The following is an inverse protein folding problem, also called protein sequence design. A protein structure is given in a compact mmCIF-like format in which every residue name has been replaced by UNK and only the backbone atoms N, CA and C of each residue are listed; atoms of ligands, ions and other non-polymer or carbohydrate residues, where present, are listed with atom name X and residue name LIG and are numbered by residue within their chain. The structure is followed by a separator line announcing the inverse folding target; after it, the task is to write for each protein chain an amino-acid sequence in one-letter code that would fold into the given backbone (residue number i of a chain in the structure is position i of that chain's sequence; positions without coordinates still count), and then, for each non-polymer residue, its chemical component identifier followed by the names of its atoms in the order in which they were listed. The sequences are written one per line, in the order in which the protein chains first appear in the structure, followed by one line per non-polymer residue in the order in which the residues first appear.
data_IF_820412128936
#
_entry.id   IF_820412128936
#
_cell.length_a   1.000
_cell.length_b   1.000
_cell.length_c   1.000
_cell.angle_alpha   90.00
_cell.angle_beta   90.00
_cell.angle_gamma   90.00
#
_symmetry.space_group_name_H-M   'P 1'
#
loop_
_entity.id
_entity.type
_entity.pdbx_description
1 polymer ?
#
# COMPACT_ATOMS: atom_id res chain seq x y z
N UNK A 1 26.41 -1.85 6.99
CA UNK A 1 25.03 -1.11 6.99
C UNK A 1 24.53 -1.02 8.23
N UNK A 2 24.34 0.71 9.07
CA UNK A 2 23.63 0.65 10.20
C UNK A 2 22.49 0.28 9.96
N UNK A 3 22.15 -0.29 11.14
CA UNK A 3 20.71 -1.11 11.35
C UNK A 3 19.47 -0.15 12.03
N UNK A 4 19.55 0.82 11.80
CA UNK A 4 18.36 1.53 13.44
C UNK A 4 17.15 1.08 13.51
N UNK A 5 16.43 0.74 12.04
CA UNK A 5 14.84 0.30 12.60
C UNK A 5 14.98 -1.21 13.00
N UNK A 6 15.81 -2.18 12.30
CA UNK A 6 15.89 -3.45 12.51
C UNK A 6 15.99 -4.18 13.92
N UNK A 7 17.59 -3.20 14.61
CA UNK A 7 17.28 -3.20 15.91
C UNK A 7 16.22 -3.01 16.91
N UNK A 8 15.34 -2.57 16.61
CA UNK A 8 13.93 -2.64 17.06
C UNK A 8 12.93 -3.71 17.73
N UNK A 9 13.34 -4.21 16.51
CA UNK A 9 12.73 -5.43 16.28
C UNK A 9 13.54 -6.86 15.86
N UNK A 10 14.31 -7.14 16.99
CA UNK A 10 15.34 -8.08 16.93
C UNK A 10 14.49 -9.42 17.10
N UNK A 11 14.17 -10.56 16.50
CA UNK A 11 13.04 -11.85 16.60
C UNK A 11 12.08 -11.59 15.53
N UNK A 12 11.99 -10.95 14.90
CA UNK A 12 11.25 -11.03 13.80
C UNK A 12 12.05 -11.02 12.16
N UNK A 13 11.58 -11.73 11.49
CA UNK A 13 12.32 -11.63 9.72
C UNK A 13 11.22 -10.01 8.99
N UNK A 14 12.21 -9.10 9.09
CA UNK A 14 12.04 -7.48 8.92
C UNK A 14 13.53 -7.13 7.94
N UNK A 15 13.07 -6.52 7.25
CA UNK A 15 14.24 -5.84 6.74
C UNK A 15 13.69 -3.94 5.87
N UNK A 16 14.50 -3.14 6.47
CA UNK A 16 14.04 -1.25 6.77
C UNK A 16 15.42 -1.24 5.26
N UNK A 17 16.37 -1.99 5.19
CA UNK A 17 17.56 -1.79 4.28
C UNK A 17 17.70 -0.02 3.71
N UNK A 18 16.25 -0.39 2.76
CA UNK A 18 16.23 1.30 2.22
C UNK A 18 16.23 2.69 3.04
N UNK A 19 15.21 2.35 4.23
CA UNK A 19 14.89 3.14 4.70
C UNK A 19 15.84 4.07 5.64
N UNK A 20 16.80 2.69 5.90
CA UNK A 20 18.10 2.78 6.67
C UNK A 20 18.67 4.16 5.93
N UNK A 21 18.64 3.88 4.47
CA UNK A 21 19.88 5.13 3.83
C UNK A 21 19.32 6.24 3.66
N UNK A 22 18.03 6.36 4.01
CA UNK A 22 17.10 7.79 4.19
C UNK A 22 17.40 8.62 5.59
N UNK A 23 18.14 7.84 6.79
CA UNK A 23 17.98 8.33 7.93
C UNK A 23 19.94 8.58 8.36
N UNK A 24 20.20 9.61 9.12
CA UNK A 24 21.67 9.51 9.00
C UNK A 24 22.41 9.39 10.13
N UNK A 25 21.06 9.28 11.07
CA UNK A 25 21.73 8.23 12.28
C UNK A 25 20.47 8.11 13.22
N UNK A 26 20.95 7.00 14.41
CA UNK A 26 19.91 6.62 15.42
C UNK A 26 19.27 7.42 15.79
N UNK A 27 19.07 9.17 15.99
CA UNK A 27 18.34 9.51 16.21
C UNK A 27 17.52 10.27 15.56
N UNK A 28 17.92 10.21 14.24
CA UNK A 28 16.31 10.37 13.44
C UNK A 28 15.52 9.42 13.46
N UNK A 29 16.13 8.10 13.72
CA UNK A 29 15.39 6.94 13.24
C UNK A 29 14.53 6.83 14.69
N UNK A 30 14.73 7.37 15.91
CA UNK A 30 14.29 6.77 17.29
C UNK A 30 13.03 7.89 17.54
N UNK A 31 13.47 9.37 16.37
CA UNK A 31 12.78 10.90 16.25
C UNK A 31 11.06 9.83 15.33
N UNK A 32 11.87 9.04 14.28
CA UNK A 32 10.49 8.52 13.40
C UNK A 32 9.92 8.27 14.04
N UNK A 33 10.11 6.61 14.94
CA UNK A 33 9.62 5.68 15.35
C UNK A 33 8.85 6.43 16.61
N UNK A 34 9.24 7.21 17.78
CA UNK A 34 8.25 8.43 18.76
C UNK A 34 7.56 8.58 17.89
N UNK A 35 7.17 9.47 16.85
CA UNK A 35 6.23 10.25 16.09
C UNK A 35 5.10 9.33 15.58
N UNK A 36 5.23 8.25 15.00
CA UNK A 36 4.23 7.04 14.50
C UNK A 36 3.72 6.46 15.56
N UNK A 37 4.80 5.98 16.50
CA UNK A 37 4.13 5.62 17.74
C UNK A 37 3.02 6.30 18.62
N UNK A 38 3.57 8.07 18.74
CA UNK A 38 2.52 8.54 19.87
C UNK A 38 1.27 8.91 18.34
N UNK A 39 1.46 9.43 17.68
CA UNK A 39 0.25 9.13 16.69
C UNK A 39 -0.77 8.31 16.97
N UNK A 40 -0.46 7.04 16.84
CA UNK A 40 -1.37 6.05 16.79
C UNK A 40 -1.91 5.70 18.54
N UNK A 41 -0.80 6.30 19.17
CA UNK A 41 -1.36 6.20 20.65
C UNK A 41 -2.43 7.38 20.99
N UNK A 42 -1.77 8.34 20.05
CA UNK A 42 -2.97 9.65 20.40
C UNK A 42 -4.26 9.08 19.80
N UNK A 43 -4.47 9.07 18.46
CA UNK A 43 -5.95 8.19 17.67
C UNK A 43 -6.79 7.36 18.49
N UNK A 44 -5.77 6.13 19.05
CA UNK A 44 -6.91 4.83 19.79
C UNK A 44 -7.33 5.70 21.00
N UNK A 45 -6.12 6.59 21.72
CA UNK A 45 -6.83 6.88 22.93
C UNK A 45 -8.27 8.07 22.70
N UNK A 46 -8.53 8.07 21.33
CA UNK A 46 -9.68 8.92 21.25
C UNK A 46 -10.95 8.04 19.93
N UNK A 47 -10.27 7.43 19.51
CA UNK A 47 -11.42 6.84 18.63
C UNK A 47 -12.05 5.86 19.11
N UNK A 48 -13.64 5.94 18.87
CA UNK A 48 -14.56 5.50 19.29
C UNK A 48 -14.67 3.98 18.72
N UNK A 49 -15.60 2.70 18.92
CA UNK A 49 -15.79 1.53 18.16
C UNK A 49 -15.48 1.72 16.83
N UNK A 50 -16.47 2.68 16.25
CA UNK A 50 -16.53 2.47 14.80
C UNK A 50 -15.09 2.83 13.69
N UNK A 51 -14.63 3.62 14.54
CA UNK A 51 -13.69 4.01 13.92
C UNK A 51 -12.63 3.28 14.08
N UNK A 52 -12.27 2.16 15.00
CA UNK A 52 -11.39 1.56 15.39
C UNK A 52 -11.69 -0.09 14.31
N UNK A 53 -13.03 -0.01 14.00
CA UNK A 53 -13.01 -0.94 12.69
C UNK A 53 -13.41 -0.71 11.91
N UNK A 54 -13.28 0.52 11.45
CA UNK A 54 -13.11 1.04 10.28
C UNK A 54 -11.87 1.28 9.68
N UNK A 55 -10.93 1.50 10.90
CA UNK A 55 -9.05 1.29 10.87
C UNK A 55 -8.88 -0.03 10.44
N UNK A 56 -9.60 -1.22 10.58
CA UNK A 56 -9.08 -2.59 10.49
C UNK A 56 -9.67 -2.64 8.63
N UNK A 57 -10.58 -2.19 8.24
CA UNK A 57 -10.71 -1.87 7.30
C UNK A 57 -9.57 -1.15 6.07
N UNK A 58 -9.23 0.09 6.34
CA UNK A 58 -8.31 0.81 6.15
C UNK A 58 -6.86 -0.14 5.97
N UNK A 59 -6.68 -0.88 7.09
CA UNK A 59 -5.17 -1.40 7.04
C UNK A 59 -5.49 -2.84 5.99
N UNK A 60 -6.63 -3.36 5.71
CA UNK A 60 -6.72 -4.81 4.89
C UNK A 60 -6.50 -3.79 3.24
N UNK A 61 -7.27 -2.71 3.38
CA UNK A 61 -7.08 -2.00 1.74
C UNK A 61 -5.88 -1.33 1.12
N UNK A 62 -4.79 -1.07 2.65
CA UNK A 62 -3.62 -0.64 2.39
C UNK A 62 -3.08 -2.02 1.88
N UNK A 63 -3.31 -3.23 2.20
CA UNK A 63 -2.16 -4.40 1.49
C UNK A 63 -2.58 -4.59 0.55
N UNK A 64 -4.15 -4.47 -0.10
CA UNK A 64 -4.32 -4.82 -1.13
C UNK A 64 -4.15 -4.16 -2.20
N UNK A 65 -3.50 -2.71 -1.62
CA UNK A 65 -2.94 -1.65 -2.64
C UNK A 65 -1.75 -1.89 -2.75
N UNK A 66 -0.60 -2.29 -1.87
CA UNK A 66 0.55 -2.96 -2.04
C UNK A 66 0.60 -4.09 -2.84
N UNK A 67 0.37 -5.02 -3.05
CA UNK A 67 -0.20 -6.14 -3.56
C UNK A 67 0.08 -5.78 -4.82
N UNK A 68 -1.42 -4.83 -5.20
CA UNK A 68 -1.59 -4.51 -6.42
C UNK A 68 -0.85 -3.58 -7.20
N UNK A 69 -0.04 -2.72 -6.41
CA UNK A 69 1.29 -1.95 -6.66
C UNK A 69 2.32 -3.28 -7.16
N UNK A 70 2.77 -3.90 -6.27
CA UNK A 70 3.25 -5.17 -6.89
C UNK A 70 3.46 -5.34 -8.39
N UNK A 71 2.21 -6.03 -8.47
CA UNK A 71 1.78 -6.81 -10.01
C UNK A 71 1.67 -5.55 -10.75
N UNK A 72 1.42 -4.50 -10.76
CA UNK A 72 1.90 -2.99 -11.87
C UNK A 72 3.06 -3.19 -11.84
N UNK A 73 3.56 -3.13 -11.13
CA UNK A 73 5.76 -2.91 -11.50
C UNK A 73 5.75 -4.15 -12.13
N UNK A 74 5.64 -5.37 -12.08
CA UNK A 74 5.78 -6.21 -12.10
C UNK A 74 5.19 -6.63 -14.13
N UNK A 75 4.18 -6.18 -14.03
CA UNK A 75 3.19 -5.95 -15.53
C UNK A 75 4.08 -4.98 -16.27
N UNK A 76 4.28 -3.81 -15.32
CA UNK A 76 5.21 -2.52 -16.33
C UNK A 76 6.80 -3.52 -17.11
N UNK A 77 7.20 -4.05 -16.02
CA UNK A 77 8.71 -4.59 -16.60
C UNK A 77 8.45 -5.53 -17.93
N UNK A 78 7.04 -6.26 -17.79
CA UNK A 78 6.30 -7.17 -18.99
C UNK A 78 5.97 -6.19 -20.32
N UNK A 79 5.43 -5.28 -20.15
CA UNK A 79 4.87 -4.03 -20.64
C UNK A 79 6.36 -3.78 -21.73
N UNK A 80 7.13 -3.50 -20.80
CA UNK A 80 8.17 -2.62 -21.55
C UNK A 80 8.85 -3.76 -22.49
N UNK A 81 9.32 -5.01 -21.99
CA UNK A 81 9.84 -6.08 -22.62
C UNK A 81 9.44 -6.65 -24.18
N UNK A 82 7.95 -5.92 -24.15
CA UNK A 82 7.09 -6.38 -25.17
C UNK A 82 6.94 -5.28 -25.84
N UNK A 83 7.71 -4.30 -25.48
CA UNK A 83 7.33 -2.78 -26.39
C UNK A 83 6.12 -2.21 -26.24
N UNK A 84 5.47 -2.69 -25.36
CA UNK A 84 3.87 -1.96 -24.87
C UNK A 84 3.70 -0.70 -24.48
N UNK A 85 4.33 0.59 -24.84
CA UNK A 85 4.40 1.75 -24.00
C UNK A 85 3.72 2.55 -23.46
N UNK A 86 2.07 1.90 -23.96
CA UNK A 86 0.98 2.78 -23.74
C UNK A 86 0.68 1.92 -21.89
N UNK A 87 0.79 0.94 -22.27
CA UNK A 87 0.74 0.44 -20.77
C UNK A 87 1.84 -0.01 -20.20
N UNK A 88 2.53 0.24 -20.39
CA UNK A 88 4.31 0.54 -19.25
C UNK A 88 4.18 1.81 -18.41
N UNK A 89 3.80 2.88 -19.43
CA UNK A 89 3.55 4.26 -18.33
C UNK A 89 2.44 4.37 -17.77
N UNK A 90 1.18 4.06 -17.94
CA UNK A 90 0.54 3.77 -17.33
C UNK A 90 0.07 2.75 -15.88
N UNK A 91 0.94 1.51 -16.46
CA UNK A 91 1.42 0.53 -14.79
C UNK A 91 1.97 1.15 -13.94
N UNK A 92 3.23 1.90 -14.61
CA UNK A 92 4.37 1.98 -13.81
C UNK A 92 3.90 3.16 -13.13
N UNK A 93 2.98 4.09 -13.28
CA UNK A 93 2.40 5.40 -13.07
C UNK A 93 1.68 4.73 -11.31
N UNK A 94 1.02 3.60 -12.01
CA UNK A 94 -0.41 2.90 -10.93
C UNK A 94 0.72 2.35 -10.21
N UNK A 95 2.17 1.78 -10.08
CA UNK A 95 2.64 1.20 -8.95
C UNK A 95 3.00 2.02 -8.39
N UNK A 96 3.31 3.10 -8.59
CA UNK A 96 4.02 4.15 -7.43
C UNK A 96 2.99 4.94 -6.88
N UNK A 97 2.17 5.00 -7.49
CA UNK A 97 0.67 6.01 -6.83
C UNK A 97 -0.01 5.02 -5.46
N UNK A 98 -0.22 3.82 -6.29
CA UNK A 98 -0.69 2.72 -5.36
C UNK A 98 0.09 2.75 -4.12
N UNK A 99 1.58 2.63 -4.07
CA UNK A 99 2.12 2.47 -2.99
C UNK A 99 2.22 3.23 -2.09
N UNK A 100 2.01 4.84 -2.63
CA UNK A 100 1.96 6.19 -1.63
C UNK A 100 0.57 5.87 -1.11
N UNK A 101 -0.55 5.63 -1.98
CA UNK A 101 -2.01 5.37 -1.22
C UNK A 101 -2.12 5.15 -0.61
N UNK A 102 -1.33 3.19 -0.35
CA UNK A 102 -1.05 2.10 0.43
C UNK A 102 -1.01 2.89 1.76
N UNK A 103 0.10 3.54 1.72
CA UNK A 103 0.65 4.70 3.12
C UNK A 103 0.08 5.72 3.79
N UNK A 104 -0.94 6.04 3.13
CA UNK A 104 -1.91 7.56 3.07
C UNK A 104 -3.46 6.84 4.18
N UNK A 105 -3.58 5.64 3.23
CA UNK A 105 -4.52 5.05 3.67
C UNK A 105 -4.85 5.34 5.23
N UNK A 106 -3.88 4.48 5.78
CA UNK A 106 -3.30 3.60 7.04
C UNK A 106 -2.82 5.31 8.21
N UNK A 107 -2.67 6.59 7.50
CA UNK A 107 -2.66 7.19 8.26
C UNK A 107 -3.79 8.16 9.23
N UNK A 108 -3.56 8.15 10.51
CA UNK A 108 -4.64 8.79 11.33
C UNK A 108 -4.64 10.04 11.22
N UNK A 109 -4.05 10.88 10.55
CA UNK A 109 -4.07 12.32 10.49
C UNK A 109 -5.53 12.52 9.57
N UNK A 110 -5.90 11.63 8.31
CA UNK A 110 -7.28 11.70 8.13
C UNK A 110 -8.65 10.90 8.34
N UNK A 111 -9.36 11.34 8.44
CA UNK A 111 -10.77 11.22 8.60
C UNK A 111 -11.42 9.72 7.58
N UNK A 112 -12.22 9.03 7.92
CA UNK A 112 -12.68 7.90 6.94
C UNK A 112 -13.23 8.49 5.31
N UNK A 113 -13.38 9.93 5.11
CA UNK A 113 -14.34 10.79 4.14
C UNK A 113 -13.05 11.28 3.21
N UNK A 114 -12.06 11.95 3.97
CA UNK A 114 -10.48 11.86 3.76
C UNK A 114 -9.95 11.07 2.67
N UNK A 115 -10.38 9.46 3.56
CA UNK A 115 -9.39 8.32 2.82
C UNK A 115 -9.94 7.67 2.22
N UNK A 116 -11.14 7.67 1.84
CA UNK A 116 -12.28 7.92 0.56
C UNK A 116 -12.20 8.77 -0.31
N UNK A 117 -11.62 9.29 -0.35
CA UNK A 117 -11.89 10.41 -1.86
C UNK A 117 -10.26 10.84 -2.22
N UNK A 118 -9.73 9.80 -1.91
CA UNK A 118 -8.14 10.11 -2.40
C UNK A 118 -7.61 9.77 -4.11
N UNK A 119 -7.93 10.91 -4.48
CA UNK A 119 -7.69 10.84 -5.94
C UNK A 119 -6.39 11.18 -6.27
N UNK A 120 -5.93 11.12 -7.64
CA UNK A 120 -4.59 11.40 -7.73
C UNK A 120 -3.82 12.74 -7.27
N UNK A 121 -4.43 13.82 -7.26
CA UNK A 121 -4.40 15.10 -6.92
C UNK A 121 -4.20 14.84 -5.69
N UNK A 122 -4.65 14.83 -4.54
CA UNK A 122 -5.10 14.45 -3.46
C UNK A 122 -4.23 13.41 -2.94
N UNK A 123 -3.83 12.15 -3.18
CA UNK A 123 -2.76 11.07 -2.81
C UNK A 123 -1.34 11.84 -3.06
N UNK A 124 -0.95 12.71 -4.13
CA UNK A 124 0.30 13.46 -4.18
C UNK A 124 0.30 15.07 -3.64
N UNK A 125 -0.61 15.45 -3.06
CA UNK A 125 -0.20 16.86 -2.38
C UNK A 125 -0.53 15.71 -0.34
N UNK A 126 -1.44 14.94 -0.11
CA UNK A 126 -1.51 14.59 1.54
C UNK A 126 0.11 13.86 1.39
N UNK A 127 0.62 13.08 0.80
CA UNK A 127 2.09 12.27 1.11
C UNK A 127 2.79 13.45 1.16
N UNK A 128 2.98 14.04 0.31
CA UNK A 128 3.95 15.20 0.33
C UNK A 128 3.88 16.00 1.79
N UNK A 129 2.48 16.38 2.38
CA UNK A 129 2.20 17.14 3.63
C UNK A 129 2.66 16.44 4.36
N UNK A 130 1.72 15.04 4.84
CA UNK A 130 2.50 14.05 5.67
C UNK A 130 3.56 13.44 6.01
N UNK A 131 4.22 12.95 5.17
CA UNK A 131 5.45 12.45 4.89
C UNK A 131 6.91 13.20 4.54
N UNK A 132 6.80 13.77 3.50
CA UNK A 132 7.94 14.70 2.68
C UNK A 132 8.19 15.70 3.31
N UNK A 133 7.70 16.73 3.96
CA UNK A 133 7.57 18.11 4.64
C UNK A 133 7.27 17.74 6.31
N UNK A 134 7.33 16.56 6.79
CA UNK A 134 7.26 16.80 8.05
C UNK A 134 8.65 16.18 8.31
N UNK A 135 9.62 17.22 9.24
CA UNK A 135 10.90 17.13 9.79
C UNK A 135 11.40 15.93 10.34
N UNK A 136 10.03 15.01 10.98
CA UNK A 136 10.64 13.64 11.60
C UNK A 136 10.14 12.26 10.89
N UNK A 137 9.93 12.30 9.83
CA UNK A 137 9.80 11.28 8.73
C UNK A 137 11.15 11.78 7.63
N UNK A 138 11.85 10.09 7.44
CA UNK A 138 13.05 10.52 6.41
C UNK A 138 12.25 10.29 4.96
N UNK A 139 11.00 10.62 4.78
CA UNK A 139 11.13 10.68 3.19
C UNK A 139 11.39 12.06 2.83
N UNK A 140 11.91 11.79 1.05
CA UNK A 140 11.59 13.44 0.61
C UNK A 140 11.05 13.35 0.05
N UNK A 141 11.09 14.75 -1.11
CA UNK A 141 9.82 15.45 -2.07
C UNK A 141 10.41 14.81 -2.98
N UNK A 142 11.47 14.09 -3.45
CA UNK A 142 11.91 13.67 -4.70
C UNK A 142 10.89 12.78 -5.45
N UNK A 143 10.53 11.85 -4.83
CA UNK A 143 9.32 10.57 -4.74
C UNK A 143 7.99 11.37 -5.23
N UNK A 144 7.64 12.74 -5.02
CA UNK A 144 6.51 13.68 -4.99
C UNK A 144 6.66 13.67 -6.49
N UNK A 145 8.35 14.34 -7.23
CA UNK A 145 8.41 14.87 -7.93
C UNK A 145 8.57 13.39 -9.32
N UNK A 146 9.04 12.86 -8.93
CA UNK A 146 8.69 11.22 -9.55
C UNK A 146 7.09 10.56 -9.99
N UNK A 147 6.35 10.91 -9.16
CA UNK A 147 5.20 10.54 -9.65
C UNK A 147 4.73 11.91 -10.66
N UNK A 148 4.68 12.56 -10.67
CA UNK A 148 4.42 13.93 -11.77
C UNK A 148 5.04 13.46 -12.58
N UNK A 149 5.98 13.23 -13.16
CA UNK A 149 6.73 12.91 -14.05
C UNK A 149 5.86 11.70 -14.99
N UNK A 150 5.91 11.06 -13.87
CA UNK A 150 4.94 9.46 -14.76
C UNK A 150 3.80 9.98 -14.95
N UNK A 151 3.16 10.97 -13.92
CA UNK A 151 1.38 11.20 -14.37
C UNK A 151 1.53 11.73 -15.82
N UNK A 152 2.39 12.79 -16.45
CA UNK A 152 2.48 13.50 -17.63
C UNK A 152 2.85 12.97 -18.40
N UNK A 153 3.90 11.78 -18.32
CA UNK A 153 3.93 10.45 -19.18
C UNK A 153 2.91 9.49 -19.57
N UNK A 154 1.92 9.11 -18.50
CA UNK A 154 0.68 8.62 -18.60
C UNK A 154 -0.12 9.04 -19.25
N UNK A 155 -0.40 10.57 -19.47
CA UNK A 155 -1.06 11.09 -19.75
C UNK A 155 -1.35 11.31 -21.64
N UNK A 156 0.53 11.86 -21.16
CA UNK A 156 0.52 12.01 -23.04
C UNK A 156 0.82 10.61 -23.21
N UNK A 157 1.00 9.45 -23.52
CA UNK A 157 0.74 8.15 -23.75
C UNK A 157 -0.41 7.96 -24.06
N UNK A 158 -1.56 7.98 -23.21
CA UNK A 158 -2.59 7.55 -23.02
C UNK A 158 -4.00 8.26 -23.81
N UNK A 159 -3.18 9.77 -24.17
CA UNK A 159 -4.39 10.44 -24.21
C UNK A 159 -3.94 11.31 -25.59
N UNK A 160 -2.70 11.69 -25.59
CA UNK A 160 -2.17 12.69 -26.55
C UNK A 160 -1.97 11.66 -28.17
N UNK A 161 -1.78 10.68 -27.51
CA UNK A 161 -1.24 9.61 -28.61
C UNK A 161 -0.18 9.82 -29.52
N UNK A 162 0.78 9.55 -29.17
CA UNK A 162 2.24 10.42 -30.11
C UNK A 162 2.09 9.30 -31.17
N UNK A 163 2.13 9.87 -32.32
CA UNK A 163 2.64 8.63 -33.26
C UNK A 163 4.23 8.15 -33.29
N UNK A 164 5.04 9.19 -32.27
CA UNK A 164 6.38 8.60 -31.87
C UNK A 164 6.51 8.67 -30.36
N UNK A 165 7.93 8.03 -29.86
CA UNK A 165 8.33 8.05 -28.60
C UNK A 165 8.95 9.09 -28.94
N UNK A 166 8.54 9.92 -27.09
CA UNK A 166 9.60 11.20 -26.82
C UNK A 166 10.61 10.87 -26.32
N UNK A 167 11.42 11.98 -26.71
CA UNK A 167 12.71 11.33 -25.91
C UNK A 167 12.61 12.25 -24.57
N UNK A 168 12.10 13.20 -24.14
CA UNK A 168 11.86 13.94 -22.82
C UNK A 168 10.52 12.99 -22.07
N UNK A 169 10.40 11.44 -22.73
CA UNK A 169 9.55 10.72 -21.91
C UNK A 169 10.88 9.27 -20.99
N UNK A 170 11.87 9.95 -20.41
CA UNK A 170 12.82 9.09 -20.14
C UNK A 170 12.83 9.06 -18.54
N UNK A 171 12.59 7.78 -18.12
CA UNK A 171 12.53 7.43 -16.57
C UNK A 171 13.62 6.70 -16.39
N UNK A 172 14.09 7.20 -14.96
CA UNK A 172 15.26 6.37 -14.24
C UNK A 172 14.55 5.38 -13.60
N UNK A 173 14.29 3.94 -13.74
CA UNK A 173 13.55 2.94 -13.40
C UNK A 173 14.58 2.74 -12.20
N UNK A 174 15.54 2.26 -11.89
CA UNK A 174 16.22 1.90 -10.83
C UNK A 174 15.74 2.62 -9.42
N UNK A 175 15.83 3.91 -9.59
CA UNK A 175 15.33 5.05 -8.68
C UNK A 175 13.99 4.84 -8.85
N UNK A 176 12.64 4.81 -9.52
CA UNK A 176 11.46 4.84 -9.26
C UNK A 176 10.99 3.24 -8.88
N UNK A 177 12.01 2.34 -9.22
CA UNK A 177 11.78 0.87 -8.16
C UNK A 177 11.76 0.76 -6.77
N UNK A 178 13.36 1.71 -6.47
CA UNK A 178 13.96 1.87 -5.54
C UNK A 178 13.02 2.59 -4.13
N UNK A 179 11.74 4.11 -4.79
CA UNK A 179 10.82 4.55 -4.31
C UNK A 179 9.95 3.97 -4.10
N UNK A 180 9.32 3.15 -4.85
CA UNK A 180 8.36 1.76 -5.08
C UNK A 180 8.48 0.99 -3.55
N UNK A 181 9.74 0.47 -3.79
CA UNK A 181 10.53 -0.71 -2.59
C UNK A 181 10.60 0.03 -1.33
N UNK A 182 10.49 1.25 -1.27
CA UNK A 182 10.66 2.14 0.03
C UNK A 182 9.44 2.42 0.68
N UNK A 183 8.90 3.03 -0.23
CA UNK A 183 6.93 3.00 0.51
C UNK A 183 6.63 1.52 0.56
N UNK A 184 6.94 0.31 0.13
CA UNK A 184 6.81 -1.16 0.63
C UNK A 184 7.42 -1.23 2.31
N UNK A 185 8.41 -0.89 2.92
CA UNK A 185 9.09 -1.14 3.92
C UNK A 185 8.78 -0.23 4.99
N UNK A 186 8.11 1.29 4.15
CA UNK A 186 7.73 2.13 5.00
C UNK A 186 6.32 1.83 5.39
N UNK A 187 5.48 1.40 5.08
CA UNK A 187 3.75 1.03 5.40
C UNK A 187 4.51 -0.55 6.48
N UNK A 188 5.24 -1.26 6.14
CA UNK A 188 5.90 -2.55 6.60
C UNK A 188 6.08 -1.95 8.29
N UNK A 189 7.11 -0.91 8.40
CA UNK A 189 7.63 -0.42 9.47
C UNK A 189 6.47 -0.18 10.87
N UNK A 190 5.79 0.96 9.94
CA UNK A 190 4.44 1.76 10.67
C UNK A 190 3.36 0.67 11.61
N UNK A 191 3.26 -0.91 10.66
CA UNK A 191 2.23 -1.91 10.98
C UNK A 191 3.58 -2.61 11.93
N UNK A 192 4.76 -2.55 12.14
CA UNK A 192 5.35 -3.02 12.76
C UNK A 192 5.61 -1.83 14.46
N UNK A 193 5.33 -0.84 14.41
CA UNK A 193 5.31 0.40 15.21
C UNK A 193 4.07 -0.39 15.73
N UNK A 194 3.04 -0.02 15.17
CA UNK A 194 2.10 -0.38 15.69
C UNK A 194 1.37 -1.82 15.96
N UNK A 195 1.84 -3.11 15.62
CA UNK A 195 1.81 -4.18 16.58
C UNK A 195 2.60 -4.21 17.98
N UNK A 196 3.74 -3.82 17.94
CA UNK A 196 4.46 -3.90 18.99
C UNK A 196 4.06 -3.11 20.28
N UNK A 197 3.83 -1.43 19.80
CA UNK A 197 3.33 -0.86 20.50
C UNK A 197 2.26 -0.19 21.29
N UNK A 198 1.57 -0.07 20.22
CA UNK A 198 -0.47 -0.17 20.19
C UNK A 198 -1.04 -0.85 20.71
N UNK A 199 -0.86 -2.06 19.68
CA UNK A 199 -1.99 -3.13 19.86
C UNK A 199 -2.14 -4.01 20.88
N UNK A 200 -1.79 -4.11 22.14
CA UNK A 200 -1.50 -4.44 23.27
C UNK A 200 -2.32 -3.31 23.87
N UNK A 201 -3.27 -2.66 24.10
CA UNK A 201 -3.42 -1.52 24.59
C UNK A 201 -4.74 -1.20 23.82
N UNK A 202 -4.84 -1.59 22.21
CA UNK A 202 -6.24 -1.93 21.96
C UNK A 202 -6.97 -2.62 21.57
N UNK A 203 -8.35 -3.04 22.15
CA UNK A 203 -8.95 -3.63 21.33
C UNK A 203 -9.73 -3.06 19.88
N UNK A 204 -9.19 -3.78 18.70
CA UNK A 204 -9.50 -3.90 17.36
C UNK A 204 -10.91 -4.51 17.61
N UNK A 205 -12.18 -4.84 17.52
CA UNK A 205 -13.62 -4.90 17.56
C UNK A 205 -14.15 -4.53 16.13
N UNK A 206 -15.71 -5.50 16.18
CA UNK A 206 -15.89 -4.53 14.81
C UNK A 206 -17.74 -4.74 15.45
N UNK A 207 -17.71 -4.41 17.02
CA UNK A 207 -19.04 -3.72 17.41
C UNK A 207 -20.17 -3.16 16.58
N UNK A 208 -19.73 -2.32 15.77
CA UNK A 208 -20.66 -1.48 14.77
C UNK A 208 -20.53 -2.37 13.23
N UNK A 209 -20.87 -3.66 13.04
CA UNK A 209 -20.73 -4.45 11.85
C UNK A 209 -21.81 -3.72 10.94
N UNK A 210 -22.74 -3.15 10.62
CA UNK A 210 -23.60 -2.97 9.62
C UNK A 210 -22.34 -1.26 8.80
N UNK A 211 -22.32 -0.72 9.86
CA UNK A 211 -21.49 0.59 9.43
C UNK A 211 -19.91 0.23 9.04
N UNK A 212 -19.47 -0.50 9.51
CA UNK A 212 -18.06 -1.20 9.04
C UNK A 212 -18.14 -1.98 7.80
N UNK A 213 -19.09 -2.39 7.94
CA UNK A 213 -19.17 -3.37 6.42
C UNK A 213 -19.94 -2.14 5.30
N UNK A 214 -20.61 -1.09 5.53
CA UNK A 214 -20.58 -0.31 4.47
C UNK A 214 -19.68 0.72 4.05
N UNK A 215 -19.02 0.99 5.16
CA UNK A 215 -17.14 1.47 5.09
C UNK A 215 -16.54 0.53 4.40
N UNK A 216 -16.55 -0.76 4.09
CA UNK A 216 -15.59 -1.52 3.15
C UNK A 216 -16.33 -1.31 1.98
N UNK A 217 -18.03 -1.56 1.71
CA UNK A 217 -17.87 -1.63 0.31
C UNK A 217 -17.73 -0.04 -0.15
N UNK A 218 -17.81 0.89 0.30
CA UNK A 218 -17.55 2.16 -0.22
C UNK A 218 -15.80 2.22 -0.02
N UNK A 219 -15.28 1.30 0.46
CA UNK A 219 -13.61 1.27 0.47
C UNK A 219 -12.81 0.38 -0.85
N UNK A 220 -13.58 -0.89 -0.58
CA UNK A 220 -13.18 -2.15 -1.35
C UNK A 220 -13.30 -1.70 -3.09
N UNK A 221 -15.20 -1.77 -2.53
CA UNK A 221 -15.66 -2.53 -4.02
C UNK A 221 -15.96 -1.42 -4.85
N UNK A 222 -15.04 -1.22 -6.67
CA UNK A 222 -15.17 0.01 -7.23
C UNK A 222 -16.17 -0.58 -8.27
N UNK A 223 -16.80 -1.99 -8.72
CA UNK A 223 -17.39 -2.54 -9.52
C UNK A 223 -18.49 -2.35 -9.58
N UNK A 224 -19.34 -0.89 -9.86
CA UNK A 224 -20.98 -0.61 -9.42
C UNK A 224 -21.30 -0.03 -8.06
N UNK A 225 -22.22 0.34 -8.25
CA UNK A 225 -22.63 0.84 -6.72
C UNK A 225 -23.56 -0.61 -6.15
N UNK A 226 -22.80 -1.36 -5.60
CA UNK A 226 -23.22 -2.40 -5.11
C UNK A 226 -23.05 -2.50 -3.51
N UNK A 227 -23.99 -2.68 -2.76
CA UNK A 227 -24.13 -3.57 -1.23
C UNK A 227 -23.56 -5.25 -1.54
N UNK A 228 -22.44 -5.54 -2.61
CA UNK A 228 -22.51 -6.83 -2.75
C UNK A 228 -20.87 -7.09 -2.51
N UNK A 229 -20.02 -7.93 -2.22
CA UNK A 229 -18.60 -8.16 -2.17
C UNK A 229 -18.52 -8.42 -3.88
N UNK A 230 -17.50 -8.04 -4.41
CA UNK A 230 -16.97 -8.60 -5.84
C UNK A 230 -16.04 -9.50 -5.80
N UNK A 231 -15.42 -9.36 -5.05
CA UNK A 231 -14.08 -9.90 -4.92
C UNK A 231 -14.21 -11.11 -3.91
N UNK A 232 -13.88 -12.51 -4.07
CA UNK A 232 -13.68 -13.31 -3.51
C UNK A 232 -12.70 -13.20 -1.87
N UNK A 233 -11.54 -12.56 -2.27
CA UNK A 233 -11.00 -12.39 -0.94
C UNK A 233 -11.65 -11.36 -0.37
N UNK A 234 -12.35 -10.09 -0.73
CA UNK A 234 -13.42 -9.41 -0.10
C UNK A 234 -14.17 -10.13 0.75
N UNK A 235 -14.90 -11.11 0.44
CA UNK A 235 -15.98 -12.05 1.22
C UNK A 235 -15.18 -12.81 2.13
N UNK A 236 -14.04 -13.02 1.71
CA UNK A 236 -13.23 -14.26 2.58
C UNK A 236 -12.97 -13.24 4.16
N UNK A 237 -12.52 -12.21 3.89
CA UNK A 237 -12.04 -11.46 5.37
C UNK A 237 -12.97 -10.75 5.55
N UNK A 238 -14.17 -10.71 5.12
CA UNK A 238 -15.45 -10.29 6.20
C UNK A 238 -16.21 -11.35 6.86
N UNK A 239 -15.90 -12.38 6.42
CA UNK A 239 -16.53 -13.64 6.93
C UNK A 239 -15.65 -14.03 8.20
N UNK A 240 -14.05 -13.67 7.51
CA UNK A 240 -13.30 -13.79 9.25
C UNK A 240 -13.49 -13.09 10.12
N UNK A 241 -13.82 -11.38 9.42
CA UNK A 241 -13.99 -10.42 10.99
C UNK A 241 -14.92 -10.82 11.12
N UNK A 242 -15.87 -11.27 10.74
CA UNK A 242 -17.54 -11.56 11.44
C UNK A 242 -17.32 -12.66 12.79
N UNK A 243 -17.00 -13.63 11.80
CA UNK A 243 -16.51 -15.23 12.55
C UNK A 243 -15.94 -15.19 14.13
N UNK A 244 -14.92 -13.95 14.18
CA UNK A 244 -13.71 -13.56 15.02
C UNK A 244 -14.00 -12.52 15.97
N UNK A 245 -14.78 -11.81 15.13
CA UNK A 245 -14.95 -10.28 15.63
C UNK A 245 -14.33 -9.01 15.96
N UNK A 246 -13.46 -9.17 14.98
CA UNK A 246 -12.15 -8.37 14.91
C UNK A 246 -11.13 -9.25 14.17
N UNK A 247 -9.97 -7.85 14.55
CA UNK A 247 -8.74 -8.61 13.37
C UNK A 247 -7.31 -7.76 14.24
N UNK A 248 -6.26 -8.61 14.00
CA UNK A 248 -5.25 -8.08 14.35
C UNK A 248 -5.21 -7.35 13.22
N UNK A 249 -3.95 -6.40 13.56
CA UNK A 249 -3.06 -5.69 12.40
C UNK A 249 -1.80 -5.68 12.42
N UNK A 250 -1.67 -6.83 11.69
CA UNK A 250 -0.01 -7.35 11.64
C UNK A 250 0.57 -6.57 10.68
N UNK A 251 2.13 -6.85 10.90
CA UNK A 251 3.42 -6.14 9.91
C UNK A 251 3.10 -7.24 8.59
N UNK A 252 3.27 -6.98 7.27
CA UNK A 252 3.41 -7.52 5.71
C UNK A 252 3.82 -9.10 5.95
N UNK A 253 4.82 -9.09 6.68
CA UNK A 253 5.75 -9.94 6.98
C UNK A 253 5.10 -10.85 7.59
N UNK A 254 4.59 -10.93 8.54
CA UNK A 254 3.53 -11.72 9.53
C UNK A 254 2.62 -11.85 8.81
N UNK A 255 1.60 -11.07 8.28
CA UNK A 255 0.40 -11.78 7.73
C UNK A 255 0.93 -12.45 6.14
N UNK A 256 1.78 -12.49 5.82
CA UNK A 256 2.34 -12.97 4.35
C UNK A 256 1.29 -14.22 4.19
N UNK A 257 1.91 -14.98 5.00
CA UNK A 257 1.60 -16.77 4.37
C UNK A 257 -0.15 -16.70 4.43
N UNK A 258 -1.27 -15.53 5.24
CA UNK A 258 -2.55 -15.37 4.57
C UNK A 258 -2.81 -15.15 3.38
N UNK A 259 -2.20 -13.44 3.33
CA UNK A 259 -2.09 -12.99 1.98
C UNK A 259 -1.86 -13.62 0.32
N UNK A 260 -1.02 -14.79 1.40
CA UNK A 260 -0.17 -15.49 -0.23
C UNK A 260 -1.80 -16.23 -0.54
N UNK A 261 -2.56 -17.29 0.53
CA UNK A 261 -3.50 -17.64 -0.02
C UNK A 261 -4.90 -16.86 -0.53
N UNK A 262 -4.77 -15.91 -0.23
CA UNK A 262 -5.52 -14.83 -1.10
C UNK A 262 -5.56 -14.18 -2.27
N UNK A 263 -4.23 -13.77 -2.16
CA UNK A 263 -3.99 -13.06 -3.32
C UNK A 263 -3.50 -13.66 -5.08
N UNK A 264 -4.96 -13.32 -5.50
CA UNK A 264 -4.74 -14.14 -6.91
C UNK A 264 -5.24 -15.80 -7.15
N UNK A 265 -5.71 -16.40 -6.03
CA UNK A 265 -6.20 -17.63 -5.82
C UNK A 265 -7.75 -17.99 -6.59
N UNK A 266 -8.55 -17.21 -6.35
CA UNK A 266 -9.70 -17.45 -6.80
C UNK A 266 -10.68 -17.28 -8.13
N UNK A 267 -9.51 -16.52 -8.54
CA UNK A 267 -9.65 -16.04 -9.97
C UNK A 267 -9.64 -17.25 -11.27
N UNK A 268 -9.47 -18.61 -10.80
CA UNK A 268 -9.37 -19.62 -12.17
C UNK A 268 -10.60 -19.62 -12.97
N UNK A 269 -11.69 -19.58 -12.51
CA UNK A 269 -12.67 -19.68 -13.35
C UNK A 269 -13.40 -18.41 -14.21
N UNK A 270 -12.70 -17.12 -13.80
CA UNK A 270 -12.20 -15.67 -14.90
C UNK A 270 -11.50 -15.86 -15.82
N UNK A 271 -10.67 -16.47 -15.80
CA UNK A 271 -9.13 -16.78 -16.44
C UNK A 271 -9.97 -17.48 -17.52
N UNK A 272 -10.62 -18.83 -17.07
CA UNK A 272 -11.16 -19.11 -18.25
C UNK A 272 -12.28 -18.51 -18.29
N UNK A 273 -13.46 -17.75 -18.48
CA UNK A 273 -14.47 -17.32 -19.17
C UNK A 273 -13.83 -16.01 -19.79
N UNK A 274 -12.53 -15.54 -19.70
CA UNK A 274 -11.99 -14.34 -20.78
C UNK A 274 -11.16 -14.69 -21.55
N UNK A 275 -10.96 -16.16 -21.56
CA UNK A 275 -10.29 -17.01 -22.66
C UNK A 275 -8.46 -16.55 -22.48
N UNK A 276 -8.36 -16.48 -21.17
CA UNK A 276 -6.60 -15.60 -20.86
C UNK A 276 -5.96 -17.00 -20.44
N UNK A 277 -5.06 -17.06 -20.93
CA UNK A 277 -4.02 -17.84 -20.17
C UNK A 277 -3.36 -18.18 -18.71
N UNK A 278 -3.87 -18.79 -17.47
CA UNK A 278 -3.53 -18.60 -16.40
C UNK A 278 -2.13 -19.08 -15.70
N UNK A 279 -1.34 -18.40 -16.34
CA UNK A 279 0.60 -18.71 -16.13
C UNK A 279 0.76 -18.61 -14.89
N UNK A 280 0.05 -18.04 -13.41
CA UNK A 280 0.44 -17.51 -12.72
C UNK A 280 1.64 -16.73 -12.58
N UNK A 281 2.52 -16.10 -13.31
CA UNK A 281 3.32 -15.71 -13.74
C UNK A 281 3.73 -14.18 -12.53
N UNK A 282 2.84 -13.29 -13.45
CA UNK A 282 2.42 -12.32 -12.53
C UNK A 282 2.69 -12.01 -10.82
N UNK A 283 1.85 -12.97 -10.67
CA UNK A 283 1.18 -12.93 -9.35
C UNK A 283 2.37 -13.86 -8.50
N UNK A 284 3.24 -14.63 -8.99
CA UNK A 284 4.29 -15.39 -8.27
C UNK A 284 5.19 -14.53 -7.92
N UNK A 285 5.45 -13.34 -9.46
CA UNK A 285 6.59 -12.59 -9.47
C UNK A 285 6.66 -11.18 -8.37
N UNK A 286 4.98 -11.15 -8.40
CA UNK A 286 4.80 -9.93 -7.07
C UNK A 286 5.00 -10.21 -6.29
N UNK A 287 4.42 -11.39 -5.63
CA UNK A 287 4.63 -11.60 -4.53
C UNK A 287 6.33 -12.45 -3.56
N UNK A 288 6.72 -12.84 -4.90
CA UNK A 288 8.60 -12.79 -4.82
C UNK A 288 9.03 -11.36 -4.29
N UNK A 289 8.51 -10.13 -5.02
CA UNK A 289 9.00 -9.24 -5.19
C UNK A 289 8.75 -8.29 -3.36
N UNK A 290 7.54 -9.00 -2.75
CA UNK A 290 6.98 -8.39 -1.38
C UNK A 290 8.27 -9.10 -0.99
N UNK A 291 7.80 -9.94 -0.96
CA UNK A 291 8.55 -11.06 0.11
C UNK A 291 10.39 -11.04 0.56
N UNK A 292 10.97 -9.94 -0.94
CA UNK A 292 12.60 -10.15 -0.68
C UNK A 292 12.76 -8.94 -0.14
N UNK A 293 11.53 -7.86 -0.10
CA UNK A 293 11.90 -6.39 0.09
C UNK A 293 11.40 -6.14 1.67
N UNK A 294 10.35 -7.06 2.47
CA UNK A 294 10.20 -6.86 3.67
C UNK A 294 10.69 -7.25 4.58
#
# INVERSE_FOLDING_TARGET
MSTYFEDRFRGYSCNFNLLEKLVNNKCEASDYYAWVRDTYKQYYATANEEQKGRFIIRYYKSKKLMYSSAQMLVEAKVAKRNECVVAYYYLIYYALFQAMQANLIICTAYDDEKVLQLSHENVKKFFDEQFCKTKKCPLDGDIVVQLEKLREYREYYSYAMPFNLSKDAVIDEDVLEEYIKICYQFLNLRLFIFSEEVSKSVKLDISCKDSVREYMYKSCNRIGDTNVFQDDADQNFWYELERYGGADILPITMAYDHDFDEYGTYDYEVYEKINMPRTQYIVREALSLIYSIL
#
